data_IF_454820137817
#
_entry.id   IF_454820137817
#
_cell.length_a   1.000
_cell.length_b   1.000
_cell.length_c   1.000
_cell.angle_alpha   90.00
_cell.angle_beta   90.00
_cell.angle_gamma   90.00
#
_symmetry.space_group_name_H-M   'P 1'
#
loop_
_entity.id
_entity.type
_entity.pdbx_description
1 polymer ?
#
# COMPACT_ATOMS: atom_id res chain seq x y z
N UNK A 1 7.09 -11.69 -10.11
CA UNK A 1 5.85 -11.39 -11.11
C UNK A 1 6.36 -13.04 -12.42
N UNK A 2 4.91 -13.36 -12.09
CA UNK A 2 4.71 -14.46 -13.35
C UNK A 2 3.94 -13.50 -14.40
N UNK A 3 4.38 -14.07 -16.08
CA UNK A 3 3.63 -12.99 -16.99
C UNK A 3 2.34 -12.61 -16.75
N UNK A 4 1.39 -13.51 -16.35
CA UNK A 4 0.08 -13.32 -15.89
C UNK A 4 -0.20 -11.72 -15.24
N UNK A 5 0.77 -11.60 -14.21
CA UNK A 5 0.50 -10.24 -13.23
C UNK A 5 1.34 -9.12 -13.95
N UNK A 6 2.63 -9.34 -14.98
CA UNK A 6 2.87 -8.47 -15.41
C UNK A 6 1.62 -8.13 -16.74
N UNK A 7 0.80 -8.76 -17.01
CA UNK A 7 -0.19 -8.19 -18.08
C UNK A 7 -1.14 -7.41 -17.21
N UNK A 8 -1.91 -7.70 -16.19
CA UNK A 8 -2.57 -7.04 -15.62
C UNK A 8 -2.43 -5.66 -15.26
N UNK A 9 -1.29 -5.30 -14.73
CA UNK A 9 -0.09 -3.83 -14.07
C UNK A 9 -0.16 -2.93 -15.18
N UNK A 10 0.40 -3.61 -16.59
CA UNK A 10 0.53 -3.06 -18.15
C UNK A 10 -1.16 -2.30 -18.02
N UNK A 11 -2.17 -3.20 -18.23
CA UNK A 11 -3.60 -2.77 -17.94
C UNK A 11 -4.03 -1.45 -17.43
N UNK A 12 -3.89 -2.04 -15.62
CA UNK A 12 -4.14 -0.66 -15.07
C UNK A 12 -3.21 0.64 -15.09
N UNK A 13 -2.43 0.78 -15.40
CA UNK A 13 -1.05 1.87 -15.95
C UNK A 13 -1.87 2.36 -17.39
N UNK A 14 -2.33 1.75 -18.45
CA UNK A 14 -2.73 1.93 -19.93
C UNK A 14 -4.05 2.89 -19.46
N UNK A 15 -4.74 2.39 -18.87
CA UNK A 15 -6.07 2.60 -18.52
C UNK A 15 -6.52 3.71 -17.36
N UNK A 16 -5.75 3.63 -16.40
CA UNK A 16 -5.85 4.20 -14.75
C UNK A 16 -5.01 5.75 -14.64
N UNK A 17 -3.88 5.20 -15.04
CA UNK A 17 -2.35 6.25 -14.98
C UNK A 17 -1.80 6.98 -15.67
N UNK A 18 -2.61 7.51 -16.78
CA UNK A 18 -2.35 8.36 -17.89
C UNK A 18 -1.61 9.65 -17.20
N UNK A 19 -0.49 9.82 -17.10
CA UNK A 19 0.23 10.61 -16.23
C UNK A 19 -0.21 12.74 -17.07
N UNK A 20 -1.01 12.03 -18.30
CA UNK A 20 -1.34 13.80 -19.11
C UNK A 20 -3.04 13.96 -18.80
N UNK A 21 -3.63 13.35 -17.92
CA UNK A 21 -5.18 13.35 -17.30
C UNK A 21 -5.01 14.13 -16.25
N UNK A 22 -5.49 15.05 -15.77
CA UNK A 22 -5.83 15.84 -14.46
C UNK A 22 -6.67 15.28 -13.00
N UNK A 23 -7.68 14.24 -13.75
CA UNK A 23 -8.24 13.44 -13.19
C UNK A 23 -8.17 12.05 -13.21
N UNK A 24 -8.38 11.13 -11.69
CA UNK A 24 -8.03 9.63 -12.32
C UNK A 24 -9.94 9.22 -12.53
N UNK A 25 -10.02 8.57 -13.29
CA UNK A 25 -11.46 7.90 -12.97
C UNK A 25 -11.38 6.59 -12.44
N UNK A 26 -11.95 6.70 -10.89
CA UNK A 26 -11.84 6.11 -9.45
C UNK A 26 -12.50 4.86 -10.13
N UNK A 27 -13.44 5.03 -10.55
CA UNK A 27 -14.73 3.48 -10.86
C UNK A 27 -13.68 2.70 -11.71
N UNK A 28 -13.11 3.28 -13.36
CA UNK A 28 -12.25 2.40 -14.09
C UNK A 28 -10.76 1.82 -13.47
N UNK A 29 -10.06 3.00 -12.01
CA UNK A 29 -9.27 2.16 -11.84
C UNK A 29 -9.75 1.42 -10.77
N UNK A 30 -11.21 1.27 -9.72
CA UNK A 30 -11.39 -0.16 -9.17
C UNK A 30 -11.61 -1.35 -9.25
N UNK A 31 -12.35 -0.76 -11.20
CA UNK A 31 -12.86 -2.14 -11.93
C UNK A 31 -11.48 -3.01 -12.61
N UNK A 32 -10.24 -2.07 -12.82
CA UNK A 32 -8.76 -2.99 -13.14
C UNK A 32 -7.95 -3.15 -11.93
N UNK A 33 -8.37 -2.45 -10.78
CA UNK A 33 -7.45 -3.58 -9.04
C UNK A 33 -8.50 -4.26 -9.12
N UNK A 34 -10.17 -4.58 -9.19
CA UNK A 34 -10.45 -5.85 -9.37
C UNK A 34 -9.93 -6.77 -10.08
N UNK A 35 -9.72 -6.90 -11.03
CA UNK A 35 -9.42 -7.84 -12.24
C UNK A 35 -7.90 -7.85 -11.86
N UNK A 36 -6.86 -7.25 -10.99
CA UNK A 36 -5.44 -7.84 -10.59
C UNK A 36 -5.80 -8.84 -9.35
N UNK A 37 -7.25 -8.11 -8.35
CA UNK A 37 -7.00 -9.13 -7.24
C UNK A 37 -7.86 -10.75 -8.01
N UNK A 38 -8.51 -10.86 -9.10
CA UNK A 38 -9.05 -11.73 -9.34
C UNK A 38 -8.00 -12.67 -10.05
N UNK A 39 -6.95 -11.98 -10.34
CA UNK A 39 -5.34 -12.99 -10.85
C UNK A 39 -4.81 -13.41 -9.89
N UNK A 40 -4.35 -12.03 -8.83
CA UNK A 40 -3.30 -12.87 -7.59
C UNK A 40 -4.07 -12.99 -6.16
N UNK A 41 -5.25 -12.95 -5.97
CA UNK A 41 -5.68 -12.95 -4.46
C UNK A 41 -5.25 -11.42 -3.94
N UNK A 42 -6.20 -11.13 -2.98
CA UNK A 42 -6.46 -10.21 -2.37
C UNK A 42 -4.96 -9.62 -1.25
N UNK A 43 -4.49 -11.05 -0.77
CA UNK A 43 -3.65 -10.84 -0.04
C UNK A 43 -2.15 -11.07 -0.50
N UNK A 44 -2.20 -11.37 -2.08
CA UNK A 44 -0.81 -11.07 -2.35
C UNK A 44 -0.66 -9.52 -3.11
N UNK A 45 -2.04 -8.84 -3.32
CA UNK A 45 -2.26 -7.40 -3.81
C UNK A 45 -1.38 -6.52 -3.53
N UNK A 46 -1.06 -6.49 -2.31
CA UNK A 46 -0.28 -5.10 -1.63
C UNK A 46 1.36 -6.06 -2.26
N UNK A 47 1.85 -6.76 -1.66
CA UNK A 47 3.23 -7.29 -2.26
C UNK A 47 3.31 -6.91 -3.61
N UNK A 48 2.10 -7.54 -4.76
CA UNK A 48 2.21 -7.36 -6.12
C UNK A 48 2.73 -5.63 -6.43
N UNK A 49 1.84 -4.89 -5.90
CA UNK A 49 2.33 -3.19 -5.66
C UNK A 49 3.43 -3.15 -5.32
N UNK A 50 4.23 -3.00 -4.27
CA UNK A 50 5.23 -2.99 -3.95
C UNK A 50 6.10 -3.51 -4.98
N UNK A 51 6.19 -4.78 -5.32
CA UNK A 51 6.98 -4.52 -6.34
C UNK A 51 7.24 -4.10 -7.69
N UNK A 52 6.09 -3.62 -7.55
CA UNK A 52 5.78 -2.76 -9.33
C UNK A 52 6.36 -1.68 -8.87
N UNK A 53 6.31 -1.06 -7.72
CA UNK A 53 6.78 -0.14 -7.23
C UNK A 53 8.66 0.10 -7.66
N UNK A 54 8.71 -1.11 -6.64
CA UNK A 54 10.54 -1.62 -6.90
C UNK A 54 11.58 -1.46 -8.41
N UNK A 55 10.53 -1.90 -9.47
CA UNK A 55 10.78 -2.19 -10.31
C UNK A 55 10.64 -0.68 -11.37
N UNK A 56 10.24 0.19 -10.95
CA UNK A 56 9.81 0.97 -11.71
C UNK A 56 8.59 1.37 -12.35
N UNK A 57 7.56 0.44 -12.65
CA UNK A 57 6.29 0.53 -13.29
C UNK A 57 5.54 1.03 -12.63
N UNK A 58 5.60 1.27 -11.15
CA UNK A 58 4.68 2.52 -10.69
C UNK A 58 5.72 3.65 -9.76
N UNK A 59 5.51 5.07 -9.87
CA UNK A 59 5.96 5.74 -9.12
C UNK A 59 5.06 5.11 -7.21
N UNK A 60 6.27 6.05 -6.60
CA UNK A 60 5.60 5.51 -4.83
C UNK A 60 3.85 6.35 -4.78
N UNK A 61 3.87 7.29 -5.45
CA UNK A 61 2.32 8.26 -5.16
C UNK A 61 1.52 7.22 -5.94
N UNK A 62 1.37 6.76 -6.82
CA UNK A 62 0.91 5.92 -7.69
C UNK A 62 0.70 4.04 -7.00
N UNK A 63 1.38 3.99 -6.26
CA UNK A 63 1.56 2.90 -5.47
C UNK A 63 0.50 3.07 -4.19
N UNK A 64 0.99 3.99 -3.41
CA UNK A 64 0.23 4.53 -2.25
C UNK A 64 -1.32 4.65 -2.73
N UNK A 65 -1.75 5.24 -3.75
CA UNK A 65 -2.91 5.23 -4.73
C UNK A 65 -3.91 3.90 -4.94
N UNK A 66 -2.80 2.87 -5.11
CA UNK A 66 -3.56 1.87 -5.67
C UNK A 66 -3.64 0.82 -4.63
N UNK A 67 -2.60 1.11 -3.56
CA UNK A 67 -3.35 0.54 -1.59
C UNK A 67 -4.59 1.13 -1.14
N UNK A 68 -4.59 2.65 -1.51
CA UNK A 68 -5.79 3.18 -1.07
C UNK A 68 -7.10 2.79 -1.66
N UNK A 69 -6.75 2.61 -3.46
CA UNK A 69 -8.12 2.18 -3.80
C UNK A 69 -8.38 0.49 -3.39
N UNK A 70 -7.32 -0.32 -3.59
CA UNK A 70 -7.83 -1.62 -3.29
C UNK A 70 -8.56 -1.88 -2.24
N UNK A 71 -8.51 -0.82 -0.75
CA UNK A 71 -8.85 -1.00 0.39
C UNK A 71 -10.16 -0.68 0.41
N UNK A 72 -10.92 -0.22 -0.77
CA UNK A 72 -12.03 0.10 -0.74
C UNK A 72 -12.66 -0.46 -2.00
N UNK A 73 -12.06 -1.53 -2.79
CA UNK A 73 -12.54 -2.02 -3.87
C UNK A 73 -12.72 -3.66 -3.16
N UNK A 74 -12.06 -4.31 -1.90
CA UNK A 74 -12.62 -5.19 -1.33
C UNK A 74 -13.86 -5.20 -0.70
N UNK A 75 -13.89 -6.83 -0.54
CA UNK A 75 -15.40 -7.15 0.07
C UNK A 75 -15.22 -7.05 1.56
N UNK A 76 -14.26 -7.13 2.00
CA UNK A 76 -13.55 -7.03 3.63
C UNK A 76 -13.41 -5.81 3.86
N UNK A 77 -13.56 -5.07 3.12
CA UNK A 77 -13.43 -2.73 3.11
C UNK A 77 -11.91 -3.19 3.59
N UNK A 78 -11.18 -4.07 3.12
CA UNK A 78 -9.77 -3.60 2.89
C UNK A 78 -8.66 -4.32 4.31
N UNK A 79 -9.62 -5.11 5.13
CA UNK A 79 -9.19 -6.05 6.54
C UNK A 79 -7.82 -6.74 5.92
N UNK A 80 -8.10 -7.45 4.88
CA UNK A 80 -6.72 -8.15 4.41
C UNK A 80 -5.43 -7.31 3.80
N UNK A 81 -5.80 -6.23 3.06
CA UNK A 81 -4.61 -5.39 2.84
C UNK A 81 -4.42 -4.58 4.40
N UNK A 82 -4.60 -4.15 5.04
CA UNK A 82 -4.58 -3.72 5.76
C UNK A 82 -3.90 -4.48 7.44
N UNK A 83 -4.02 -5.97 7.20
CA UNK A 83 -3.53 -6.99 7.58
C UNK A 83 -1.72 -7.16 7.29
N UNK A 84 -1.94 -7.02 6.17
CA UNK A 84 -0.24 -7.27 5.14
C UNK A 84 0.20 -6.04 5.41
N UNK A 85 -0.22 -4.86 5.43
CA UNK A 85 0.69 -3.42 5.96
C UNK A 85 1.29 -3.57 7.30
N UNK A 86 0.02 -3.97 8.52
CA UNK A 86 0.91 -4.43 9.31
C UNK A 86 1.93 -4.89 9.61
N UNK A 87 1.76 -6.22 9.40
CA UNK A 87 2.97 -7.09 8.76
C UNK A 87 4.05 -6.90 8.51
N UNK A 88 4.06 -6.00 7.48
CA UNK A 88 5.38 -5.15 6.93
C UNK A 88 6.12 -4.52 7.84
N UNK A 89 5.36 -3.60 8.34
CA UNK A 89 5.64 -3.04 9.55
C UNK A 89 5.86 -3.85 10.83
N UNK A 90 5.30 -4.50 11.36
CA UNK A 90 6.00 -5.52 12.46
C UNK A 90 7.08 -6.32 12.13
N UNK A 91 7.79 -6.70 10.57
CA UNK A 91 8.70 -7.26 10.73
C UNK A 91 9.85 -6.33 10.16
N UNK A 92 9.45 -5.01 9.67
CA UNK A 92 10.15 -4.00 9.02
C UNK A 92 11.03 -4.61 7.52
N UNK A 93 9.82 -5.30 6.54
CA UNK A 93 10.18 -5.78 5.81
C UNK A 93 11.50 -5.48 4.90
N UNK A 94 11.46 -4.14 4.37
CA UNK A 94 12.10 -3.12 3.41
C UNK A 94 11.81 -1.63 3.36
N UNK A 95 12.30 -1.01 2.83
CA UNK A 95 12.57 0.20 3.09
C UNK A 95 10.92 1.16 2.00
N UNK A 96 10.76 -0.08 0.85
CA UNK A 96 9.53 0.65 0.07
C UNK A 96 8.47 -0.03 0.80
N UNK A 97 8.45 -0.98 1.15
CA UNK A 97 7.31 -1.86 2.01
C UNK A 97 6.81 -0.71 3.38
N UNK A 98 7.92 -0.52 4.33
CA UNK A 98 7.93 0.21 5.46
C UNK A 98 7.03 1.67 5.04
N UNK A 99 7.18 2.70 3.53
CA UNK A 99 7.17 3.50 3.52
C UNK A 99 5.76 3.59 2.94
N UNK A 100 5.60 2.68 2.26
CA UNK A 100 3.95 2.70 1.66
C UNK A 100 2.91 2.01 2.81
N UNK A 101 3.46 1.47 3.41
CA UNK A 101 2.35 1.12 4.45
C UNK A 101 2.39 2.32 5.59
N UNK A 102 3.40 3.00 5.85
CA UNK A 102 3.59 4.34 6.79
C UNK A 102 2.65 5.32 5.77
N UNK A 103 2.76 5.44 4.41
CA UNK A 103 2.26 6.17 3.63
C UNK A 103 0.01 6.25 3.53
N UNK A 104 0.05 4.96 4.44
CA UNK A 104 -1.55 4.59 3.85
C UNK A 104 -2.59 5.33 4.97
N UNK A 105 -3.37 6.24 4.96
CA UNK A 105 -4.11 6.57 5.41
C UNK A 105 -5.46 5.87 6.58
N UNK A 106 -5.64 4.25 6.41
CA UNK A 106 -6.05 3.54 7.21
C UNK A 106 -4.74 3.04 8.19
N UNK A 107 -4.39 3.85 9.06
CA UNK A 107 -3.21 2.98 10.07
C UNK A 107 -3.96 1.98 10.90
N UNK A 108 -3.59 1.14 10.64
CA UNK A 108 -4.03 -0.66 11.29
C UNK A 108 -3.29 -0.83 12.48
N UNK A 109 -3.42 -0.73 13.42
CA UNK A 109 -3.02 -1.15 14.76
C UNK A 109 -3.97 -1.43 15.77
N UNK A 110 -4.56 -2.80 16.32
CA UNK A 110 -5.43 -3.10 17.17
C UNK A 110 -5.15 -2.32 18.31
N UNK A 111 -4.29 -1.70 19.44
CA UNK A 111 -3.89 -0.95 20.23
C UNK A 111 -2.87 0.39 19.84
N UNK A 112 -3.46 1.33 20.57
CA UNK A 112 -1.92 2.00 20.66
C UNK A 112 -0.77 2.07 21.17
N UNK A 113 -0.98 1.77 22.13
CA UNK A 113 0.23 0.69 22.89
C UNK A 113 1.47 -0.35 21.42
N UNK A 114 0.77 -0.98 20.85
CA UNK A 114 1.32 -1.87 19.65
C UNK A 114 1.84 -0.93 18.75
N UNK A 115 1.11 0.35 18.21
CA UNK A 115 1.23 1.13 17.46
C UNK A 115 2.43 1.60 17.83
N UNK A 116 2.74 2.15 18.44
CA UNK A 116 3.61 2.99 19.55
C UNK A 116 5.20 2.52 19.13
N UNK A 117 4.81 0.94 19.80
CA UNK A 117 6.04 0.33 20.20
C UNK A 117 6.40 -0.16 18.22
N UNK A 118 6.09 -0.53 17.24
CA UNK A 118 6.25 -0.67 16.30
C UNK A 118 6.35 0.28 15.54
N UNK A 119 6.19 1.53 15.65
CA UNK A 119 6.16 3.07 14.98
C UNK A 119 8.11 3.26 15.88
N UNK A 120 8.26 2.68 17.22
CA UNK A 120 9.38 3.24 17.34
C UNK A 120 10.32 2.88 17.13
N UNK A 121 10.27 1.09 16.97
CA UNK A 121 11.18 0.34 16.37
C UNK A 121 11.48 0.68 14.80
N UNK A 122 10.22 0.72 13.90
CA UNK A 122 10.73 1.09 12.63
C UNK A 122 11.63 2.71 12.58
N UNK A 123 10.84 3.64 13.36
CA UNK A 123 12.02 4.72 13.14
C UNK A 123 13.47 4.76 13.76
N UNK A 124 13.86 3.56 14.90
CA UNK A 124 15.02 3.20 15.12
C UNK A 124 16.00 2.36 13.68
N UNK A 125 15.28 1.58 13.28
CA UNK A 125 15.84 0.66 12.02
C UNK A 125 16.18 1.52 10.58
N UNK A 126 14.78 2.28 10.46
CA UNK A 126 14.82 2.93 9.34
C UNK A 126 14.71 4.62 9.78
N UNK A 127 15.90 5.19 9.88
CA UNK A 127 16.12 6.65 10.26
C UNK A 127 15.38 7.71 9.08
N UNK A 128 15.31 7.13 8.27
CA UNK A 128 15.10 8.33 7.46
C UNK A 128 13.06 8.57 7.80
N UNK A 129 12.32 7.22 8.08
CA UNK A 129 10.75 7.43 8.88
C UNK A 129 10.97 7.98 9.70
N UNK A 130 11.82 8.34 10.82
CA UNK A 130 11.58 9.20 12.13
C UNK A 130 11.10 9.83 12.39
N UNK A 131 10.62 11.08 11.95
CA UNK A 131 9.77 11.83 11.53
C UNK A 131 8.44 11.62 11.42
N UNK A 132 8.22 10.65 10.17
CA UNK A 132 7.11 10.48 10.08
C UNK A 132 6.65 9.05 11.08
N UNK A 133 7.26 8.35 11.71
CA UNK A 133 6.56 7.22 12.66
C UNK A 133 6.66 8.23 13.86
N UNK A 134 6.79 9.50 14.59
CA UNK A 134 7.31 10.34 15.31
C UNK A 134 5.65 10.86 15.31
N UNK A 135 5.27 11.91 13.81
CA UNK A 135 3.95 12.13 13.63
C UNK A 135 3.15 11.44 13.80
N UNK A 136 3.14 10.25 13.74
CA UNK A 136 1.77 9.08 13.53
C UNK A 136 1.83 8.75 14.88
N UNK A 137 2.90 8.60 15.56
CA UNK A 137 2.58 8.05 17.25
C UNK A 137 2.34 9.70 18.33
N UNK A 138 2.21 10.75 17.85
CA UNK A 138 1.57 11.89 18.39
C UNK A 138 0.40 12.29 17.80
N UNK A 139 -0.27 12.14 16.40
CA UNK A 139 -1.87 12.28 16.28
C UNK A 139 -2.81 10.93 16.65
N UNK A 140 -2.04 10.16 16.81
CA UNK A 140 -3.06 9.31 17.37
C UNK A 140 -3.80 9.42 18.36
N UNK A 141 -4.80 9.63 18.19
CA UNK A 141 -6.06 9.57 19.49
C UNK A 141 -6.19 8.14 20.24
N UNK A 142 -6.45 7.90 21.12
CA UNK A 142 -6.93 6.65 21.68
C UNK A 142 -8.12 6.29 21.83
#
# INVERSE_FOLDING_TARGET
MSNTESFHWRNVRNMCLNPSARDYDVSALSDAVTQVIDGVGVDMLPDSIASAVEKGYFSFDEGVLLLGVASYSTDDEGARIQHVLEHWLEVGVDVIRVDLALSHDTFPFRSRAQRVAVLTRIAKRFPQFADKCRHLIETSRE
#
